data_IF_072460649084
#
_entry.id   IF_072460649084
#
_cell.length_a   1.000
_cell.length_b   1.000
_cell.length_c   1.000
_cell.angle_alpha   90.00
_cell.angle_beta   90.00
_cell.angle_gamma   90.00
#
_symmetry.space_group_name_H-M   'P 1'
#
loop_
_entity.id
_entity.type
_entity.pdbx_description
1 polymer ?
#
# COMPACT_ATOMS: atom_id res chain seq x y z
N UNK A 1 -26.28 10.71 0.86
CA UNK A 1 -26.33 12.29 0.53
C UNK A 1 -25.01 12.25 0.00
N UNK A 2 -24.63 11.96 -1.16
CA UNK A 2 -23.53 12.12 -1.64
C UNK A 2 -22.33 13.29 -1.37
N UNK A 3 -21.36 13.10 -0.09
CA UNK A 3 -20.52 14.16 -0.11
C UNK A 3 -19.57 15.07 -1.49
N UNK A 4 -19.70 16.53 -1.35
CA UNK A 4 -19.05 17.09 -2.13
C UNK A 4 -17.56 16.92 -2.17
N UNK A 5 -17.13 16.57 -3.36
CA UNK A 5 -15.57 16.15 -3.48
C UNK A 5 -15.04 17.57 -3.45
N UNK A 6 -14.02 17.49 -2.81
CA UNK A 6 -12.90 18.86 -2.27
C UNK A 6 -11.92 18.20 -3.38
N UNK A 7 -11.35 19.19 -4.25
CA UNK A 7 -10.37 18.89 -5.29
C UNK A 7 -9.29 19.06 -4.24
N UNK A 8 -9.29 20.10 -3.66
CA UNK A 8 -7.84 20.57 -3.28
C UNK A 8 -6.59 21.60 -4.50
N UNK A 9 -5.95 21.66 -3.78
CA UNK A 9 -4.60 22.18 -4.32
C UNK A 9 -3.51 21.53 -4.31
N UNK A 10 -2.71 21.42 -5.64
CA UNK A 10 -1.41 20.42 -4.80
C UNK A 10 -0.22 22.05 -4.66
N UNK A 11 0.81 21.87 -3.47
CA UNK A 11 1.62 22.75 -3.45
C UNK A 11 2.74 22.22 -3.11
N UNK A 12 3.55 22.47 -4.32
CA UNK A 12 5.01 21.41 -4.64
C UNK A 12 6.13 21.56 -3.57
N UNK A 13 5.90 22.32 -2.72
CA UNK A 13 6.98 22.19 -1.00
C UNK A 13 6.50 20.93 -0.32
N UNK A 14 5.21 20.43 -0.39
CA UNK A 14 4.36 19.24 0.19
C UNK A 14 4.18 18.25 -0.62
N UNK A 15 4.83 17.74 -1.73
CA UNK A 15 4.17 16.66 -2.59
C UNK A 15 4.76 15.94 -1.79
N UNK A 16 6.01 15.63 -1.64
CA UNK A 16 6.87 14.31 -1.09
C UNK A 16 5.79 13.63 0.16
N UNK A 17 5.50 14.69 1.19
CA UNK A 17 5.12 14.04 2.51
C UNK A 17 3.27 14.03 2.37
N UNK A 18 2.82 14.84 1.07
CA UNK A 18 1.44 14.16 0.74
C UNK A 18 1.60 12.87 -0.18
N UNK A 19 2.45 12.74 -1.07
CA UNK A 19 2.31 11.22 -1.53
C UNK A 19 2.44 10.22 -0.77
N UNK A 20 3.75 10.47 0.62
CA UNK A 20 3.93 9.78 1.67
C UNK A 20 2.34 9.44 2.36
N UNK A 21 2.13 10.60 2.90
CA UNK A 21 0.54 10.36 3.46
C UNK A 21 -0.51 9.70 2.78
N UNK A 22 -0.71 10.10 1.45
CA UNK A 22 -1.84 9.47 1.32
C UNK A 22 -1.44 7.84 0.11
N UNK A 23 -0.25 7.56 0.02
CA UNK A 23 -0.01 6.33 -0.15
C UNK A 23 -0.29 5.04 1.51
N UNK A 24 -0.04 5.67 2.73
CA UNK A 24 -0.64 5.05 3.58
C UNK A 24 -1.74 5.14 4.11
N UNK A 25 -2.61 6.06 3.29
CA UNK A 25 -4.14 5.94 3.92
C UNK A 25 -4.49 4.90 2.87
N UNK A 26 -4.08 4.92 1.45
CA UNK A 26 -4.95 3.72 0.74
C UNK A 26 -4.32 2.31 1.18
N UNK A 27 -2.77 2.19 1.41
CA UNK A 27 -2.82 0.73 2.51
C UNK A 27 -3.70 0.39 3.49
N UNK A 28 -3.82 1.64 4.37
CA UNK A 28 -4.87 1.25 5.44
C UNK A 28 -6.11 1.01 5.15
N UNK A 29 -6.81 1.85 4.36
CA UNK A 29 -7.65 1.37 3.80
C UNK A 29 -7.85 0.19 2.78
N UNK A 30 -7.11 -0.43 2.12
CA UNK A 30 -7.18 -1.35 1.52
C UNK A 30 -7.18 -2.84 2.38
N UNK A 31 -6.51 -2.98 3.51
CA UNK A 31 -6.35 -3.34 4.80
C UNK A 31 -7.44 -3.59 5.59
N UNK A 32 -8.24 -2.31 5.90
CA UNK A 32 -9.41 -2.24 6.64
C UNK A 32 -10.58 -2.92 5.52
N UNK A 33 -10.70 -2.67 4.34
CA UNK A 33 -11.38 -3.27 2.90
C UNK A 33 -10.95 -5.04 3.17
N UNK A 34 -9.68 -5.29 3.15
CA UNK A 34 -9.44 -6.75 3.06
C UNK A 34 -10.18 -7.73 4.75
N UNK A 35 -9.93 -6.93 5.34
CA UNK A 35 -9.97 -7.41 6.98
C UNK A 35 -11.67 -6.91 6.96
N UNK A 36 -12.57 -6.26 6.31
CA UNK A 36 -14.20 -6.30 6.34
C UNK A 36 -14.74 -7.22 5.25
N UNK A 37 -14.26 -7.45 4.45
CA UNK A 37 -14.35 -8.76 3.17
C UNK A 37 -13.60 -9.84 3.39
N UNK A 38 -14.30 -10.75 4.02
CA UNK A 38 -14.04 -11.95 4.30
C UNK A 38 -13.16 -12.69 3.16
N UNK A 39 -12.20 -12.85 3.49
CA UNK A 39 -10.96 -13.90 3.54
C UNK A 39 -10.04 -13.91 2.44
N UNK A 40 -8.81 -12.69 1.87
CA UNK A 40 -7.71 -13.48 0.97
C UNK A 40 -7.52 -14.54 2.50
N UNK A 41 -6.69 -15.95 1.76
CA UNK A 41 -6.19 -16.63 2.76
C UNK A 41 -4.54 -15.91 2.56
N UNK A 42 -3.82 -15.99 3.77
CA UNK A 42 -2.23 -15.16 4.76
C UNK A 42 -1.36 -15.67 3.23
N UNK A 43 -1.26 -16.94 2.63
CA UNK A 43 -0.22 -17.33 1.27
C UNK A 43 -0.73 -16.69 0.47
N UNK A 44 -2.25 -16.71 0.36
CA UNK A 44 -2.50 -15.81 -1.61
C UNK A 44 -1.84 -14.02 -1.28
N UNK A 45 -2.60 -13.73 0.01
CA UNK A 45 -2.24 -12.83 0.17
C UNK A 45 -0.41 -11.95 0.38
N UNK A 46 0.45 -12.69 0.93
CA UNK A 46 1.88 -12.91 0.90
C UNK A 46 2.05 -13.18 -0.57
N UNK A 47 1.78 -13.77 -1.19
CA UNK A 47 2.07 -14.50 -2.61
C UNK A 47 1.95 -12.82 -3.41
N UNK A 48 0.86 -12.63 -3.50
CA UNK A 48 0.50 -11.36 -4.14
C UNK A 48 1.61 -10.46 -4.05
N UNK A 49 1.66 -10.55 -2.13
CA UNK A 49 2.87 -8.60 -1.99
C UNK A 49 3.96 -9.27 -2.63
N UNK A 50 4.20 -10.25 -2.43
CA UNK A 50 5.64 -10.66 -2.78
C UNK A 50 5.93 -10.80 -4.50
N UNK A 51 4.81 -11.16 -5.43
CA UNK A 51 5.28 -10.59 -7.12
C UNK A 51 5.39 -9.03 -6.93
N UNK A 52 4.27 -8.14 -6.36
CA UNK A 52 4.49 -6.87 -6.46
C UNK A 52 5.87 -5.82 -6.15
N UNK A 53 6.38 -6.68 -5.29
CA UNK A 53 8.26 -6.54 -4.71
C UNK A 53 8.88 -7.10 -5.99
N UNK A 54 8.77 -8.27 -6.64
CA UNK A 54 9.66 -8.79 -7.47
C UNK A 54 9.60 -7.79 -8.87
N UNK A 55 8.09 -6.96 -8.78
CA UNK A 55 7.92 -6.01 -10.06
C UNK A 55 8.28 -4.48 -9.68
N UNK A 56 8.96 -4.43 -8.74
CA UNK A 56 9.32 -3.20 -8.72
C UNK A 56 10.70 -2.62 -8.94
N UNK A 57 11.44 -1.50 -9.11
CA UNK A 57 12.63 -0.73 -9.04
C UNK A 57 13.29 -0.62 -8.14
N UNK A 58 13.01 -1.37 -6.92
CA UNK A 58 13.87 -1.45 -6.09
C UNK A 58 15.02 -1.89 -5.76
N UNK A 59 15.84 -1.96 -5.22
CA UNK A 59 17.74 -2.83 -5.56
C UNK A 59 17.04 -3.99 -4.89
N UNK A 60 18.03 -5.24 -4.94
CA UNK A 60 17.58 -6.62 -4.90
C UNK A 60 17.49 -6.63 -3.34
N UNK A 61 18.59 -5.46 -2.68
CA UNK A 61 18.72 -6.09 -1.15
C UNK A 61 17.32 -5.65 -0.31
N UNK A 62 16.87 -4.53 -0.76
CA UNK A 62 15.58 -3.89 -0.30
C UNK A 62 14.20 -4.92 -0.81
N UNK A 63 14.58 -5.28 -1.88
CA UNK A 63 13.32 -6.42 -1.79
C UNK A 63 13.50 -7.46 -0.93
N UNK A 64 14.59 -8.24 -0.69
CA UNK A 64 14.66 -9.24 -0.10
C UNK A 64 13.91 -9.06 1.51
N UNK A 65 14.53 -7.60 1.62
CA UNK A 65 14.46 -6.98 3.09
C UNK A 65 12.39 -7.25 3.46
N UNK A 66 11.87 -6.55 2.08
CA UNK A 66 10.81 -6.47 2.15
C UNK A 66 9.61 -7.85 1.78
N UNK A 67 10.31 -8.89 1.54
CA UNK A 67 10.21 -9.99 1.20
C UNK A 67 9.91 -10.64 2.81
N UNK A 68 11.13 -10.79 3.06
CA UNK A 68 11.28 -11.06 4.73
C UNK A 68 9.92 -10.23 5.99
N UNK A 69 9.97 -8.99 5.46
CA UNK A 69 8.90 -8.82 6.46
C UNK A 69 7.38 -9.19 6.05
N UNK A 70 7.13 -9.55 4.54
CA UNK A 70 6.07 -10.19 3.90
C UNK A 70 5.66 -11.39 4.94
N UNK A 71 6.54 -12.19 4.82
CA UNK A 71 6.63 -13.86 4.82
C UNK A 71 6.31 -13.75 6.95
N UNK A 72 6.95 -12.54 7.59
CA UNK A 72 6.57 -12.65 8.82
C UNK A 72 4.96 -11.94 9.52
N UNK A 73 4.61 -11.31 8.27
CA UNK A 73 2.60 -10.82 8.92
C UNK A 73 2.01 -12.56 8.66
#
# INVERSE_FOLDING_TARGET
MAKKINMGKITESRLEEGLTVRNNLVIETLVQVLDEQLVVERHILQERLSNLVDLSKYDEELKDTVRALIMKM
#
